data_IF_157461034182
#
_entry.id   IF_157461034182
#
_cell.length_a   1.000
_cell.length_b   1.000
_cell.length_c   1.000
_cell.angle_alpha   90.00
_cell.angle_beta   90.00
_cell.angle_gamma   90.00
#
_symmetry.space_group_name_H-M   'P 1'
#
loop_
_entity.id
_entity.type
_entity.pdbx_description
1 polymer ?
#
# COMPACT_ATOMS: atom_id res chain seq x y z
N UNK A 1 6.41 -57.27 -47.98
CA UNK A 1 6.81 -55.95 -47.39
C UNK A 1 4.89 -55.72 -47.56
N UNK A 2 4.63 -55.15 -46.87
CA UNK A 2 3.02 -53.99 -46.15
C UNK A 2 2.38 -53.77 -47.66
N UNK A 3 0.92 -53.90 -47.31
CA UNK A 3 -0.02 -53.51 -46.17
C UNK A 3 -1.42 -53.96 -46.44
N UNK A 4 -2.22 -54.63 -45.52
CA UNK A 4 -3.28 -55.59 -45.54
C UNK A 4 -4.39 -54.71 -45.84
N UNK A 5 -5.58 -54.84 -46.67
CA UNK A 5 -7.19 -54.23 -47.03
C UNK A 5 -8.06 -55.34 -45.97
N UNK A 6 -8.59 -54.30 -45.14
CA UNK A 6 -10.38 -54.82 -44.73
C UNK A 6 -11.56 -55.38 -45.52
N UNK A 7 -12.65 -55.77 -45.39
CA UNK A 7 -13.82 -57.00 -45.07
C UNK A 7 -13.42 -58.43 -44.54
N UNK A 8 -14.36 -58.59 -44.00
CA UNK A 8 -15.73 -58.68 -43.76
C UNK A 8 -16.49 -58.64 -42.19
N UNK A 9 -17.53 -58.39 -41.58
CA UNK A 9 -18.89 -59.02 -41.98
C UNK A 9 -20.22 -58.12 -41.05
N UNK A 10 -21.16 -58.38 -41.47
CA UNK A 10 -22.26 -57.81 -40.49
C UNK A 10 -23.05 -59.10 -39.81
N UNK A 11 -24.05 -58.59 -39.17
CA UNK A 11 -25.40 -59.34 -38.71
C UNK A 11 -24.78 -60.44 -37.42
N UNK A 12 -25.57 -60.71 -36.33
CA UNK A 12 -27.25 -60.59 -35.88
C UNK A 12 -27.07 -60.30 -34.66
N UNK A 13 -28.64 -59.96 -34.06
CA UNK A 13 -29.25 -60.96 -32.66
C UNK A 13 -29.18 -60.41 -31.56
N UNK A 14 -30.15 -60.15 -31.04
CA UNK A 14 -30.20 -59.34 -29.02
C UNK A 14 -30.81 -60.53 -28.55
N UNK A 15 -29.99 -61.14 -27.57
CA UNK A 15 -30.75 -61.78 -26.25
C UNK A 15 -30.46 -60.78 -25.35
N UNK A 16 -31.60 -60.74 -24.37
CA UNK A 16 -30.90 -60.05 -22.71
C UNK A 16 -31.94 -61.52 -21.96
N UNK A 17 -30.89 -61.82 -21.09
CA UNK A 17 -31.21 -62.55 -20.13
C UNK A 17 -30.09 -62.64 -18.66
N UNK A 18 -30.84 -61.93 -17.56
CA UNK A 18 -29.34 -62.00 -16.67
C UNK A 18 -29.96 -63.40 -15.62
N UNK A 19 -29.37 -63.52 -14.79
CA UNK A 19 -28.91 -64.03 -13.66
C UNK A 19 -27.64 -64.94 -12.68
N UNK A 20 -27.29 -63.56 -11.40
CA UNK A 20 -26.72 -63.86 -10.78
C UNK A 20 -25.51 -64.45 -10.16
N UNK A 21 -24.50 -63.30 -9.57
CA UNK A 21 -23.07 -63.54 -8.52
C UNK A 21 -23.85 -62.66 -7.44
N UNK A 22 -22.96 -63.78 -6.44
CA UNK A 22 -23.29 -63.72 -4.64
C UNK A 22 -22.02 -63.01 -4.65
N UNK A 23 -22.48 -61.65 -3.82
CA UNK A 23 -21.86 -60.99 -3.12
C UNK A 23 -21.62 -61.13 -1.62
N UNK A 24 -19.79 -61.46 -1.12
CA UNK A 24 -19.62 -61.45 0.39
C UNK A 24 -19.60 -60.05 0.57
N UNK A 25 -20.50 -59.54 1.68
CA UNK A 25 -20.29 -58.81 2.71
C UNK A 25 -19.31 -58.79 3.86
N UNK A 26 -18.13 -58.09 3.31
CA UNK A 26 -17.10 -58.21 4.97
C UNK A 26 -17.38 -56.42 5.45
N UNK A 27 -17.73 -56.55 6.91
CA UNK A 27 -18.09 -55.60 7.65
C UNK A 27 -17.14 -54.50 7.51
N UNK A 28 -17.56 -53.04 7.07
CA UNK A 28 -16.94 -51.68 6.92
C UNK A 28 -16.85 -51.11 8.51
N UNK A 29 -15.42 -51.51 9.04
CA UNK A 29 -15.12 -50.78 10.34
C UNK A 29 -14.95 -49.09 10.01
N UNK A 30 -16.32 -48.88 10.40
CA UNK A 30 -16.52 -47.30 10.21
C UNK A 30 -15.20 -46.57 11.16
N UNK A 31 -14.21 -45.93 11.00
CA UNK A 31 -13.27 -45.06 11.48
C UNK A 31 -13.85 -43.97 11.74
N UNK A 32 -14.62 -43.63 12.87
CA UNK A 32 -14.58 -42.39 12.49
C UNK A 32 -13.53 -41.64 12.74
N UNK A 33 -13.48 -40.41 11.99
CA UNK A 33 -12.41 -39.32 11.60
C UNK A 33 -13.51 -38.66 12.15
N UNK A 34 -13.06 -37.96 13.69
CA UNK A 34 -13.06 -36.54 14.32
C UNK A 34 -13.33 -35.68 12.82
N UNK A 35 -14.21 -35.51 12.70
CA UNK A 35 -14.40 -33.70 11.66
C UNK A 35 -14.71 -33.29 12.81
N UNK A 36 -13.77 -32.17 12.99
CA UNK A 36 -14.23 -30.58 13.73
C UNK A 36 -15.52 -30.36 13.20
N UNK A 37 -16.71 -30.24 14.23
CA UNK A 37 -17.52 -30.25 14.33
C UNK A 37 -17.61 -28.40 14.45
N UNK A 38 -17.56 -27.69 12.92
CA UNK A 38 -17.26 -26.43 12.94
C UNK A 38 -19.00 -25.77 13.35
N UNK A 39 -18.59 -24.87 14.59
CA UNK A 39 -20.08 -23.96 15.10
C UNK A 39 -20.95 -23.51 13.98
N UNK A 40 -21.90 -22.86 15.05
CA UNK A 40 -22.54 -22.42 13.80
C UNK A 40 -22.80 -20.99 14.18
N UNK A 41 -23.03 -20.06 12.90
CA UNK A 41 -22.98 -18.18 13.27
C UNK A 41 -24.50 -18.06 14.15
N UNK A 42 -23.38 -17.14 14.89
CA UNK A 42 -24.13 -16.95 15.80
C UNK A 42 -24.39 -15.21 16.46
N UNK A 43 -24.98 -14.36 17.60
CA UNK A 43 -24.92 -13.47 17.98
C UNK A 43 -24.37 -12.98 19.17
N UNK A 44 -23.22 -12.18 19.63
CA UNK A 44 -22.79 -11.72 20.87
C UNK A 44 -24.02 -11.13 21.66
N UNK A 45 -24.08 -12.39 22.68
CA UNK A 45 -24.98 -11.33 23.77
C UNK A 45 -24.93 -9.97 24.07
N UNK A 46 -26.04 -9.62 24.49
CA UNK A 46 -26.86 -8.16 25.24
C UNK A 46 -26.11 -8.43 26.87
N UNK A 47 -25.76 -9.52 27.44
CA UNK A 47 -24.99 -9.51 28.83
C UNK A 47 -24.29 -10.49 28.51
N UNK A 48 -23.16 -10.98 28.00
CA UNK A 48 -22.13 -11.59 28.10
C UNK A 48 -21.86 -12.16 29.20
N UNK A 49 -21.10 -12.81 29.70
CA UNK A 49 -20.23 -13.48 30.82
C UNK A 49 -19.43 -13.20 31.22
N UNK A 50 -19.06 -12.80 30.18
CA UNK A 50 -17.21 -12.52 30.30
C UNK A 50 -17.27 -11.43 28.91
N UNK A 51 -15.76 -11.13 28.35
CA UNK A 51 -15.36 -10.68 26.99
C UNK A 51 -14.74 -11.68 26.30
N UNK A 52 -14.79 -12.79 26.35
CA UNK A 52 -14.19 -13.58 25.68
C UNK A 52 -14.86 -14.33 24.61
N UNK A 53 -14.14 -14.17 23.37
CA UNK A 53 -14.97 -14.39 21.99
C UNK A 53 -15.23 -16.50 21.97
N UNK A 54 -14.19 -16.65 22.34
CA UNK A 54 -14.08 -18.31 22.90
C UNK A 54 -15.22 -19.32 24.19
N UNK A 55 -15.59 -17.82 24.75
CA UNK A 55 -16.66 -18.57 25.70
C UNK A 55 -18.00 -18.66 25.43
N UNK A 56 -18.14 -19.89 25.09
CA UNK A 56 -19.79 -20.58 24.25
C UNK A 56 -20.89 -19.97 24.86
N UNK A 57 -20.71 -19.35 26.14
CA UNK A 57 -22.04 -18.82 26.80
C UNK A 57 -21.94 -17.40 26.84
N UNK A 58 -21.16 -16.78 25.84
CA UNK A 58 -21.68 -15.20 25.70
C UNK A 58 -22.37 -15.11 24.34
N UNK A 59 -22.66 -15.89 23.30
CA UNK A 59 -23.30 -16.25 21.61
C UNK A 59 -24.98 -16.79 22.17
N UNK A 60 -25.27 -16.06 21.31
CA UNK A 60 -26.85 -16.82 21.13
C UNK A 60 -26.98 -17.33 19.67
N UNK A 61 -27.37 -18.79 19.21
CA UNK A 61 -27.38 -19.78 20.18
C UNK A 61 -25.92 -19.98 20.69
N UNK A 62 -25.48 -20.32 21.96
CA UNK A 62 -24.64 -20.86 22.85
C UNK A 62 -23.46 -21.97 22.58
N UNK A 63 -23.00 -21.23 21.30
CA UNK A 63 -21.98 -21.48 20.01
C UNK A 63 -20.58 -21.13 20.19
N UNK A 64 -19.40 -20.87 19.85
CA UNK A 64 -18.21 -19.99 19.54
C UNK A 64 -18.42 -19.87 17.82
N UNK A 65 -18.32 -19.42 17.34
CA UNK A 65 -18.49 -18.90 16.12
C UNK A 65 -16.52 -18.95 15.59
N UNK A 66 -16.77 -20.63 14.83
CA UNK A 66 -14.84 -20.66 14.45
C UNK A 66 -14.10 -21.21 13.26
N UNK A 67 -14.94 -21.39 12.01
CA UNK A 67 -15.31 -21.70 10.97
C UNK A 67 -15.46 -20.71 9.94
N UNK A 68 -14.85 -21.12 8.95
CA UNK A 68 -15.01 -20.18 7.62
C UNK A 68 -15.94 -19.94 6.60
N UNK A 69 -17.39 -20.46 7.22
CA UNK A 69 -18.56 -20.70 7.06
C UNK A 69 -19.41 -19.85 7.97
N UNK A 70 -18.48 -19.13 9.19
CA UNK A 70 -19.41 -18.86 10.20
C UNK A 70 -19.55 -17.13 9.91
N UNK A 71 -20.72 -17.00 10.29
CA UNK A 71 -21.08 -15.54 10.33
C UNK A 71 -21.64 -14.91 11.82
N UNK A 72 -20.76 -14.10 12.20
CA UNK A 72 -20.74 -13.32 13.20
C UNK A 72 -21.72 -12.01 13.52
N UNK A 73 -22.58 -12.11 14.38
CA UNK A 73 -23.50 -10.41 14.66
C UNK A 73 -22.71 -10.19 15.60
N UNK A 74 -22.58 -9.02 15.96
CA UNK A 74 -22.77 -7.72 16.94
C UNK A 74 -23.92 -6.61 16.69
N UNK A 75 -24.41 -6.78 17.77
CA UNK A 75 -25.73 -5.51 18.33
C UNK A 75 -25.31 -5.02 19.95
N UNK A 76 -26.62 -4.34 20.04
CA UNK A 76 -26.54 -3.93 21.95
C UNK A 76 -25.64 -4.90 22.54
N UNK A 77 -24.79 -4.32 23.10
CA UNK A 77 -24.14 -5.51 24.06
C UNK A 77 -23.23 -4.42 25.23
N UNK A 78 -23.78 -4.94 26.69
CA UNK A 78 -22.69 -4.40 27.93
C UNK A 78 -21.64 -4.60 28.36
N UNK A 79 -20.89 -5.62 27.34
CA UNK A 79 -19.66 -5.84 27.06
C UNK A 79 -19.03 -6.19 25.52
N UNK A 80 -18.25 -4.81 25.40
CA UNK A 80 -18.28 -4.90 23.87
C UNK A 80 -16.61 -4.51 23.49
N UNK A 81 -15.53 -5.09 24.46
CA UNK A 81 -14.26 -4.94 24.80
C UNK A 81 -14.44 -6.70 24.56
N UNK A 82 -14.30 -7.37 23.46
CA UNK A 82 -13.83 -8.92 23.26
C UNK A 82 -12.52 -9.38 22.28
N UNK A 83 -12.09 -10.07 23.67
CA UNK A 83 -10.80 -10.57 23.39
C UNK A 83 -10.63 -12.23 22.98
N UNK A 84 -9.77 -12.36 21.67
CA UNK A 84 -9.98 -13.78 21.60
C UNK A 84 -8.63 -14.67 22.89
N UNK A 85 -9.74 -15.88 22.72
CA UNK A 85 -8.44 -17.06 23.99
C UNK A 85 -7.69 -18.24 22.94
N UNK A 86 -8.41 -18.07 21.84
CA UNK A 86 -7.88 -19.81 20.92
C UNK A 86 -8.05 -18.69 19.31
N UNK A 87 -7.21 -19.14 18.53
CA UNK A 87 -7.42 -18.69 17.33
C UNK A 87 -8.54 -19.23 16.68
N UNK A 88 -9.26 -17.94 15.87
CA UNK A 88 -10.73 -18.02 15.33
C UNK A 88 -10.37 -17.76 14.07
N UNK A 89 -11.16 -18.57 13.03
CA UNK A 89 -11.63 -18.51 11.68
C UNK A 89 -12.83 -17.86 11.53
N UNK A 90 -13.54 -17.10 10.88
CA UNK A 90 -14.61 -16.57 10.54
C UNK A 90 -15.13 -16.25 9.16
N UNK A 91 -15.97 -16.55 8.48
CA UNK A 91 -16.72 -16.22 7.25
C UNK A 91 -16.92 -14.84 7.18
N UNK A 92 -17.56 -14.38 7.89
CA UNK A 92 -18.14 -12.90 8.13
C UNK A 92 -18.38 -12.13 9.64
N UNK A 93 -18.05 -10.86 9.35
CA UNK A 93 -18.32 -10.24 11.10
C UNK A 93 -19.61 -9.25 10.84
N UNK A 94 -20.56 -9.40 11.47
CA UNK A 94 -21.44 -8.50 10.94
C UNK A 94 -21.96 -7.26 12.15
N UNK A 95 -22.06 -5.75 12.42
CA UNK A 95 -22.42 -4.94 13.56
C UNK A 95 -23.69 -4.59 12.79
N UNK A 96 -24.76 -5.04 13.25
CA UNK A 96 -25.95 -4.28 13.19
C UNK A 96 -26.23 -3.11 13.62
N UNK A 97 -27.20 -2.53 13.08
CA UNK A 97 -27.63 -0.94 13.16
C UNK A 97 -27.69 -0.59 14.52
N UNK A 98 -27.44 -0.03 14.98
CA UNK A 98 -27.27 0.71 16.54
C UNK A 98 -26.23 -0.80 17.68
N UNK A 99 -25.88 -1.17 17.21
CA UNK A 99 -24.58 -1.88 17.75
C UNK A 99 -23.85 -0.98 18.72
N UNK A 100 -22.99 -1.93 20.01
CA UNK A 100 -22.65 -0.83 20.85
C UNK A 100 -21.38 -0.77 20.10
N UNK A 101 -20.45 0.33 20.57
CA UNK A 101 -18.98 0.71 19.81
C UNK A 101 -18.46 -0.48 20.79
N UNK A 102 -17.88 -1.66 19.42
CA UNK A 102 -17.21 -3.20 19.64
C UNK A 102 -15.53 -2.40 19.67
N UNK A 103 -14.87 -2.86 20.46
CA UNK A 103 -13.09 -3.36 20.28
C UNK A 103 -13.52 -4.84 20.63
N UNK A 104 -12.83 -5.55 19.40
CA UNK A 104 -12.18 -6.59 18.62
C UNK A 104 -10.91 -7.26 19.01
N UNK A 105 -10.40 -7.54 20.26
CA UNK A 105 -9.02 -7.57 20.39
C UNK A 105 -8.68 -8.69 20.20
N UNK A 106 -7.61 -8.89 19.28
CA UNK A 106 -6.47 -10.29 18.80
C UNK A 106 -5.46 -10.04 19.67
N UNK A 107 -5.56 -11.03 20.89
CA UNK A 107 -4.84 -11.24 21.77
C UNK A 107 -3.16 -11.63 21.46
N UNK A 108 -2.24 -11.52 21.97
CA UNK A 108 -1.28 -12.09 22.08
C UNK A 108 -1.10 -12.99 21.74
N UNK A 109 -0.57 -13.99 20.21
CA UNK A 109 -0.23 -15.56 20.24
C UNK A 109 -1.26 -16.08 19.85
N UNK A 110 -2.44 -14.84 19.16
CA UNK A 110 -3.70 -15.35 18.55
C UNK A 110 -3.92 -14.82 17.28
N UNK A 111 -4.59 -15.89 16.09
CA UNK A 111 -4.73 -14.87 15.16
C UNK A 111 -6.16 -14.95 14.72
N UNK A 112 -7.35 -14.10 14.51
CA UNK A 112 -8.12 -13.69 14.09
C UNK A 112 -7.86 -13.59 12.77
N UNK A 113 -8.90 -15.16 11.82
CA UNK A 113 -8.42 -15.13 10.37
C UNK A 113 -10.09 -14.73 9.67
N UNK A 114 -10.38 -14.10 8.79
CA UNK A 114 -11.53 -13.82 8.05
C UNK A 114 -11.53 -13.94 6.48
N UNK A 115 -12.33 -15.11 6.36
CA UNK A 115 -11.30 -15.89 5.23
C UNK A 115 -13.27 -15.72 3.54
N UNK A 116 -14.00 -15.38 4.09
CA UNK A 116 -15.15 -15.08 3.54
C UNK A 116 -15.67 -14.13 2.93
N UNK A 117 -16.63 -13.44 3.61
CA UNK A 117 -17.15 -12.19 2.79
C UNK A 117 -16.50 -10.68 3.39
N UNK A 118 -15.77 -10.93 4.56
CA UNK A 118 -15.51 -9.68 4.91
C UNK A 118 -16.02 -8.98 6.81
N UNK A 119 -16.04 -8.14 6.63
CA UNK A 119 -16.92 -7.32 7.85
C UNK A 119 -17.84 -6.35 7.03
N UNK A 120 -18.68 -6.54 7.36
CA UNK A 120 -20.02 -5.69 7.22
C UNK A 120 -20.29 -4.48 8.37
N UNK A 121 -19.86 -3.28 8.75
CA UNK A 121 -20.60 -2.55 9.35
C UNK A 121 -21.60 -1.97 9.19
N UNK A 122 -22.93 -2.01 9.79
CA UNK A 122 -24.37 -1.07 9.40
C UNK A 122 -24.79 -0.45 10.91
N UNK A 123 -23.84 -0.26 11.84
CA UNK A 123 -23.95 0.22 12.82
C UNK A 123 -23.89 1.52 13.56
N UNK A 124 -24.04 2.73 12.45
CA UNK A 124 -23.57 4.20 12.25
C UNK A 124 -22.46 4.95 12.63
N UNK A 125 -21.52 3.97 13.28
CA UNK A 125 -20.42 4.27 14.44
C UNK A 125 -19.17 3.77 13.68
N UNK A 126 -17.67 3.63 14.28
CA UNK A 126 -16.57 2.84 14.18
C UNK A 126 -16.16 1.98 14.58
N UNK A 127 -16.32 1.04 13.91
CA UNK A 127 -16.28 -0.66 14.91
C UNK A 127 -14.78 -0.97 15.33
N UNK A 128 -14.11 -1.08 16.18
CA UNK A 128 -12.58 -1.31 16.73
C UNK A 128 -12.02 -2.29 16.77
N UNK A 129 -10.87 -2.40 15.85
CA UNK A 129 -10.17 -4.13 15.88
C UNK A 129 -8.51 -3.64 16.21
N UNK A 130 -8.54 -4.40 17.49
CA UNK A 130 -7.07 -4.10 18.31
C UNK A 130 -6.55 -5.10 18.07
N UNK A 131 -5.60 -5.15 17.27
CA UNK A 131 -4.55 -6.04 17.42
C UNK A 131 -2.66 -5.75 18.48
N UNK A 132 -2.70 -6.62 19.35
CA UNK A 132 -2.01 -6.15 20.35
C UNK A 132 -0.58 -7.02 20.59
N UNK A 133 -0.05 -6.26 21.24
CA UNK A 133 1.42 -7.32 21.75
C UNK A 133 1.72 -7.40 23.37
N UNK A 134 1.73 -8.40 23.73
CA UNK A 134 2.73 -8.74 25.18
C UNK A 134 3.39 -8.17 25.95
N UNK A 135 3.69 -7.67 27.07
CA UNK A 135 4.73 -6.98 27.91
C UNK A 135 6.67 -8.37 26.99
N UNK A 136 6.23 -9.35 26.51
CA UNK A 136 7.67 -9.89 26.11
C UNK A 136 7.38 -10.22 24.67
N UNK A 137 6.60 -9.09 23.59
CA UNK A 137 6.55 -9.47 22.58
C UNK A 137 6.04 -10.45 21.53
N UNK A 138 5.12 -11.10 21.98
CA UNK A 138 4.43 -12.28 21.37
C UNK A 138 3.47 -11.00 20.61
N UNK A 139 2.96 -11.53 19.70
CA UNK A 139 2.24 -10.79 19.05
C UNK A 139 0.82 -11.16 18.51
N UNK A 140 -0.53 -10.47 18.45
CA UNK A 140 -1.80 -10.92 17.55
C UNK A 140 -1.19 -10.60 16.50
N UNK A 141 -2.00 -11.31 15.71
CA UNK A 141 -2.08 -11.28 14.21
C UNK A 141 -3.78 -11.27 13.27
N UNK A 142 -4.04 -10.50 12.64
CA UNK A 142 -5.41 -10.13 11.75
C UNK A 142 -4.61 -10.87 10.39
N UNK A 143 -6.19 -11.52 9.86
CA UNK A 143 -5.54 -12.03 8.61
C UNK A 143 -6.72 -12.00 7.38
N UNK A 144 -6.74 -10.92 6.73
CA UNK A 144 -8.03 -11.22 5.31
C UNK A 144 -7.53 -12.08 4.08
N UNK A 145 -8.26 -12.85 3.87
CA UNK A 145 -7.84 -13.90 2.56
C UNK A 145 -9.34 -14.33 1.89
N UNK A 146 -8.95 -15.01 0.97
CA UNK A 146 -10.01 -15.18 -0.34
C UNK A 146 -10.22 -13.97 -0.81
N UNK A 147 -11.58 -13.75 -0.70
CA UNK A 147 -12.22 -12.50 -1.31
C UNK A 147 -12.90 -11.55 -0.07
N UNK A 148 -12.23 -11.76 1.14
CA UNK A 148 -12.80 -10.99 2.54
C UNK A 148 -12.25 -9.60 2.23
N UNK A 149 -13.42 -8.75 2.86
CA UNK A 149 -13.57 -7.32 3.05
C UNK A 149 -12.73 -7.01 4.59
N UNK A 150 -12.33 -5.53 4.91
CA UNK A 150 -12.24 -5.51 5.75
C UNK A 150 -13.27 -4.27 5.99
N UNK A 151 -14.31 -4.05 4.98
CA UNK A 151 -15.51 -3.05 5.21
C UNK A 151 -15.33 -1.66 4.91
N UNK A 152 -16.22 -1.01 5.89
CA UNK A 152 -16.04 0.52 5.47
C UNK A 152 -16.45 0.63 7.68
N UNK A 153 -15.93 2.19 7.93
CA UNK A 153 -16.03 2.57 9.46
C UNK A 153 -15.52 0.97 9.78
N UNK A 154 -14.37 0.77 9.88
CA UNK A 154 -13.95 0.05 10.53
C UNK A 154 -12.28 0.45 10.77
N UNK A 155 -11.58 0.41 12.58
CA UNK A 155 -10.17 0.62 12.55
C UNK A 155 -9.54 -0.52 12.88
N UNK A 156 -8.47 -0.85 12.51
CA UNK A 156 -7.60 -1.78 12.86
C UNK A 156 -6.18 -0.85 13.82
N UNK A 157 -5.88 -1.62 14.46
CA UNK A 157 -4.51 -0.63 15.44
C UNK A 157 -3.66 -1.77 15.82
N UNK A 158 -2.97 -1.56 14.80
CA UNK A 158 -1.74 -2.38 15.11
C UNK A 158 -0.54 -1.76 15.71
N UNK A 159 -0.64 -2.65 17.44
CA UNK A 159 0.46 -2.54 17.95
C UNK A 159 1.93 -2.76 18.00
N UNK A 160 2.26 -1.64 18.69
CA UNK A 160 4.18 -1.86 18.64
C UNK A 160 4.98 -2.78 18.65
N UNK A 161 6.23 -3.38 18.48
CA UNK A 161 7.14 -4.42 19.29
C UNK A 161 7.44 -3.41 20.68
N UNK A 162 7.38 -4.06 21.67
CA UNK A 162 7.69 -3.35 23.14
C UNK A 162 9.17 -3.89 23.44
N UNK A 163 9.89 -5.09 23.29
CA UNK A 163 11.41 -5.27 23.15
C UNK A 163 12.03 -5.00 22.14
N UNK A 164 13.66 -4.90 22.31
CA UNK A 164 14.73 -4.33 21.27
C UNK A 164 14.79 -5.74 20.45
N UNK A 165 13.88 -7.05 20.30
CA UNK A 165 13.79 -7.86 19.51
C UNK A 165 13.56 -6.77 18.04
N UNK A 166 14.50 -7.55 16.64
CA UNK A 166 14.55 -7.40 15.54
C UNK A 166 13.32 -8.33 15.19
N UNK A 167 12.05 -7.95 15.31
CA UNK A 167 10.73 -8.39 14.74
C UNK A 167 9.58 -6.89 14.97
N UNK A 168 8.79 -7.21 13.86
CA UNK A 168 7.97 -6.47 13.87
C UNK A 168 6.96 -6.63 14.83
N UNK A 169 6.18 -5.68 15.25
CA UNK A 169 4.48 -5.55 16.24
C UNK A 169 3.82 -6.33 15.59
N UNK A 170 2.19 -6.09 16.02
CA UNK A 170 1.11 -6.61 15.98
C UNK A 170 0.86 -6.58 14.20
N UNK A 171 0.15 -7.45 13.45
CA UNK A 171 0.11 -7.32 12.27
C UNK A 171 -1.43 -7.90 11.75
N UNK A 172 -1.93 -6.78 10.61
CA UNK A 172 -3.05 -7.21 9.63
C UNK A 172 -2.48 -7.29 8.61
N UNK A 173 -3.30 -8.35 7.74
CA UNK A 173 -2.47 -8.88 6.56
C UNK A 173 -3.73 -9.05 6.04
N UNK A 174 -3.52 -8.87 4.71
CA UNK A 174 -4.31 -9.29 3.27
C UNK A 174 -3.72 -10.47 2.29
N UNK A 175 -4.59 -11.63 1.91
CA UNK A 175 -4.22 -12.69 1.33
C UNK A 175 -4.78 -12.88 0.34
N UNK A 176 -4.59 -13.26 -0.51
CA UNK A 176 -5.33 -13.74 -1.97
C UNK A 176 -5.52 -12.64 -2.84
N UNK A 177 -6.77 -12.71 -2.74
CA UNK A 177 -7.81 -11.58 -3.69
C UNK A 177 -8.56 -10.38 -2.42
N UNK A 178 -7.99 -10.65 -1.29
CA UNK A 178 -8.45 -9.91 -0.28
C UNK A 178 -8.40 -7.94 -0.52
N UNK A 179 -9.56 -7.24 0.33
CA UNK A 179 -9.40 -5.97 0.37
C UNK A 179 -9.53 -5.47 1.93
N UNK A 180 -8.53 -4.42 1.68
CA UNK A 180 -9.11 -3.41 2.86
C UNK A 180 -10.46 -2.65 2.45
N UNK A 181 -11.17 -2.93 1.56
CA UNK A 181 -12.09 -1.79 1.16
C UNK A 181 -11.92 -0.42 1.63
N UNK A 182 -12.46 0.51 2.43
CA UNK A 182 -12.84 1.50 2.91
C UNK A 182 -12.28 1.55 4.47
N UNK A 183 -11.58 0.50 4.88
CA UNK A 183 -10.90 0.16 6.47
C UNK A 183 -10.42 1.29 6.98
N UNK A 184 -9.71 1.83 8.03
CA UNK A 184 -8.69 2.69 8.54
C UNK A 184 -7.75 2.02 9.52
N UNK A 185 -6.72 1.90 9.25
CA UNK A 185 -5.32 1.14 9.55
C UNK A 185 -4.17 2.01 10.20
N UNK A 186 -3.86 1.64 11.54
CA UNK A 186 -3.21 2.67 12.30
C UNK A 186 -1.93 1.60 12.81
N UNK A 187 -0.67 2.06 12.01
CA UNK A 187 0.22 1.23 12.62
C UNK A 187 1.00 2.07 13.34
N UNK A 188 1.21 1.79 14.89
CA UNK A 188 1.54 2.69 15.88
C UNK A 188 3.56 2.22 15.73
N UNK A 189 4.21 3.15 15.76
CA UNK A 189 5.26 3.48 16.02
C UNK A 189 5.73 2.89 17.26
N UNK A 190 7.53 2.35 17.41
CA UNK A 190 7.75 1.30 18.69
C UNK A 190 7.88 2.35 20.00
N UNK A 191 7.72 2.25 20.90
CA UNK A 191 7.64 2.85 22.28
C UNK A 191 9.56 2.27 23.48
N UNK A 192 10.19 1.13 22.22
CA UNK A 192 11.20 1.01 22.71
C UNK A 192 12.31 1.38 21.71
N UNK A 193 13.53 1.56 21.95
CA UNK A 193 14.61 1.63 21.00
C UNK A 193 15.23 0.65 20.70
N UNK A 194 15.67 0.22 19.06
CA UNK A 194 15.27 -0.51 17.93
C UNK A 194 14.41 -1.66 18.11
N UNK A 195 13.37 -1.57 18.24
CA UNK A 195 11.73 -2.25 18.22
C UNK A 195 11.37 -1.37 16.96
N UNK A 196 10.27 -2.43 16.49
CA UNK A 196 9.63 -2.11 15.24
C UNK A 196 8.01 -1.37 15.78
N UNK A 197 7.64 -0.78 14.71
CA UNK A 197 6.26 -0.46 14.77
C UNK A 197 5.12 -1.91 14.44
N UNK A 198 4.07 -1.54 14.75
CA UNK A 198 2.77 -2.48 14.21
C UNK A 198 3.09 -2.69 12.60
N UNK A 199 1.74 -3.75 12.08
CA UNK A 199 2.32 -3.87 10.44
C UNK A 199 0.76 -4.20 9.85
N UNK A 200 0.93 -3.16 8.31
CA UNK A 200 -0.23 -3.17 7.31
C UNK A 200 0.82 -4.18 6.40
N UNK A 201 -0.36 -5.58 5.99
CA UNK A 201 0.44 -6.23 4.25
C UNK A 201 -0.32 -6.45 3.61
N UNK A 202 -0.34 -5.91 2.24
CA UNK A 202 -0.33 -6.59 1.16
C UNK A 202 0.51 -7.67 0.46
N UNK A 203 0.00 -8.88 0.47
CA UNK A 203 0.57 -9.98 -0.50
C UNK A 203 -0.35 -10.46 -1.69
N UNK A 204 0.32 -11.57 -2.52
CA UNK A 204 -0.31 -12.30 -3.08
C UNK A 204 -1.30 -10.92 -4.27
N UNK A 205 -2.24 -10.90 -4.90
CA UNK A 205 -3.51 -10.09 -5.67
C UNK A 205 -4.13 -9.11 -5.31
N UNK A 206 -4.35 -8.83 -3.48
CA UNK A 206 -4.78 -8.43 -2.73
C UNK A 206 -4.92 -6.94 -2.97
N UNK A 207 -5.91 -6.03 -2.26
CA UNK A 207 -6.20 -4.61 -2.61
C UNK A 207 -6.29 -3.66 -1.30
N UNK A 208 -5.71 -2.56 -1.55
CA UNK A 208 -6.06 -1.44 -0.43
C UNK A 208 -7.27 -0.69 -0.38
N UNK A 209 -7.54 -0.72 -2.11
CA UNK A 209 -8.93 -0.79 -2.59
C UNK A 209 -9.38 1.19 -1.98
N UNK A 210 -9.79 1.48 -1.01
CA UNK A 210 -10.23 3.37 -0.81
C UNK A 210 -9.48 3.38 0.60
N UNK A 211 -9.37 2.53 1.56
CA UNK A 211 -8.13 2.33 2.78
C UNK A 211 -7.69 3.72 2.86
N UNK A 212 -7.81 4.24 4.18
CA UNK A 212 -6.73 5.31 5.05
C UNK A 212 -5.90 4.48 5.65
N UNK A 213 -4.69 4.28 5.92
CA UNK A 213 -3.61 3.95 6.48
C UNK A 213 -2.40 4.61 7.48
N UNK A 214 -2.28 4.58 8.40
CA UNK A 214 -1.64 5.61 8.86
C UNK A 214 -0.32 4.84 9.95
N UNK A 215 0.80 5.30 9.20
CA UNK A 215 1.75 4.86 9.79
C UNK A 215 2.71 5.98 10.59
N UNK A 216 2.66 5.51 12.21
CA UNK A 216 2.87 6.64 13.23
C UNK A 216 4.48 6.12 13.40
N UNK A 217 5.38 7.65 13.77
CA UNK A 217 6.90 7.27 14.03
C UNK A 217 7.11 6.64 15.37
N UNK A 218 8.09 6.43 15.49
CA UNK A 218 8.72 6.32 16.60
C UNK A 218 8.61 7.26 18.07
N UNK A 219 8.71 6.94 18.91
CA UNK A 219 7.99 7.44 19.88
C UNK A 219 9.08 7.74 21.06
N UNK A 220 10.44 6.69 20.95
CA UNK A 220 11.86 7.48 21.43
C UNK A 220 13.30 7.09 20.56
N UNK A 221 14.26 7.78 21.27
CA UNK A 221 15.62 7.69 20.16
C UNK A 221 15.51 5.58 19.39
N UNK A 222 15.82 5.71 18.69
CA UNK A 222 16.23 4.65 17.74
C UNK A 222 15.02 3.97 18.19
N UNK A 223 13.96 4.40 17.77
CA UNK A 223 12.44 2.95 17.68
C UNK A 223 12.18 3.13 16.39
N UNK A 224 11.76 2.25 15.50
CA UNK A 224 11.10 2.39 14.38
C UNK A 224 9.70 2.58 14.68
N UNK A 225 9.17 3.26 13.17
CA UNK A 225 7.44 3.67 13.07
C UNK A 225 6.73 2.63 12.36
N UNK A 226 5.34 2.60 12.46
CA UNK A 226 4.92 1.96 12.00
C UNK A 226 5.16 1.68 10.30
N UNK A 227 4.66 0.08 9.93
CA UNK A 227 5.06 0.16 8.41
C UNK A 227 4.05 -0.69 7.86
N UNK A 228 3.71 0.19 6.58
CA UNK A 228 3.18 -0.98 5.57
C UNK A 228 3.58 -1.61 4.61
N UNK A 229 3.28 -2.79 3.87
CA UNK A 229 4.06 -3.00 3.05
C UNK A 229 2.93 -3.32 1.74
N UNK A 230 3.74 -2.97 0.81
CA UNK A 230 2.66 -3.33 -0.48
C UNK A 230 3.36 -4.44 -1.27
N UNK A 231 3.36 -5.83 -1.51
CA UNK A 231 4.04 -6.94 -2.19
C UNK A 231 3.36 -7.41 -3.16
N UNK A 232 4.37 -9.17 -3.69
CA UNK A 232 3.63 -9.13 -5.20
C UNK A 232 3.42 -8.72 -6.24
N UNK A 233 2.12 -8.83 -6.28
CA UNK A 233 2.00 -8.19 -7.21
C UNK A 233 0.41 -7.41 -7.14
N UNK A 234 0.42 -7.25 -4.92
CA UNK A 234 -0.71 -6.24 -4.85
C UNK A 234 -0.64 -5.07 -5.18
N UNK A 235 -2.14 -4.95 -5.03
CA UNK A 235 -2.77 -3.37 -5.35
C UNK A 235 -3.21 -2.48 -4.42
N UNK A 236 -2.28 -0.87 -4.26
CA UNK A 236 -2.91 0.20 -3.59
C UNK A 236 -4.24 0.86 -4.28
N UNK A 237 -4.55 0.88 -5.12
CA UNK A 237 -6.08 0.94 -5.89
C UNK A 237 -6.19 2.35 -5.96
N UNK A 238 -7.00 2.89 -4.76
CA UNK A 238 -7.30 4.54 -4.72
C UNK A 238 -6.78 4.82 -2.91
N UNK A 239 -6.29 4.03 -2.18
CA UNK A 239 -5.83 4.36 -0.83
C UNK A 239 -5.23 5.25 -0.12
N UNK A 240 -4.99 5.98 0.56
CA UNK A 240 -4.33 6.87 1.09
C UNK A 240 -3.32 6.45 1.88
N UNK A 241 -1.81 6.44 2.00
CA UNK A 241 -0.94 5.76 2.97
C UNK A 241 -0.24 7.57 3.22
N UNK A 242 -0.27 7.30 4.78
CA UNK A 242 0.25 8.64 5.48
C UNK A 242 1.41 8.42 6.83
N UNK A 243 2.92 8.38 5.97
CA UNK A 243 3.75 7.88 6.53
C UNK A 243 4.11 9.21 7.41
N UNK A 244 3.90 9.46 8.58
CA UNK A 244 3.77 10.36 9.96
C UNK A 244 5.88 10.65 10.13
N UNK A 245 6.38 11.95 10.09
CA UNK A 245 7.80 12.19 10.83
C UNK A 245 7.64 12.18 11.88
N UNK A 246 8.65 11.57 12.89
CA UNK A 246 8.93 11.72 13.90
C UNK A 246 8.96 13.37 14.64
N UNK A 247 8.81 12.54 16.07
CA UNK A 247 8.60 14.04 17.13
C UNK A 247 10.28 14.37 17.88
N UNK A 248 10.73 12.91 17.87
CA UNK A 248 12.25 12.63 18.65
C UNK A 248 13.45 12.60 18.02
N UNK A 249 14.04 13.27 18.59
CA UNK A 249 15.37 13.40 17.63
C UNK A 249 16.03 11.68 17.42
N UNK A 250 16.04 11.64 16.44
CA UNK A 250 16.97 10.05 16.30
C UNK A 250 16.01 8.78 16.06
N UNK A 251 14.89 8.95 16.17
CA UNK A 251 13.17 8.17 16.45
C UNK A 251 13.24 8.16 14.66
N UNK A 252 12.49 7.13 14.28
CA UNK A 252 12.54 7.03 12.63
C UNK A 252 10.89 7.48 12.53
N UNK A 253 11.03 8.09 10.93
CA UNK A 253 9.54 8.65 10.50
C UNK A 253 8.33 6.91 10.75
N UNK A 254 7.35 6.81 10.38
CA UNK A 254 6.30 5.59 9.75
C UNK A 254 6.91 5.83 8.41
N UNK A 255 7.10 4.65 8.10
CA UNK A 255 7.18 3.72 6.40
C UNK A 255 6.10 2.88 5.61
N UNK A 256 5.93 3.72 4.33
CA UNK A 256 5.23 2.56 3.55
C UNK A 256 5.97 2.06 2.43
N UNK A 257 6.07 0.58 2.09
CA UNK A 257 7.20 0.26 1.02
C UNK A 257 6.52 -0.40 0.10
N UNK A 258 6.41 -0.18 -1.18
CA UNK A 258 6.16 -1.03 -2.30
C UNK A 258 7.22 -1.95 -2.72
N UNK A 259 7.21 -3.58 -2.79
CA UNK A 259 8.37 -4.06 -3.46
C UNK A 259 8.07 -4.77 -4.55
N UNK A 260 8.32 -5.75 -5.23
CA UNK A 260 8.23 -6.78 -6.69
C UNK A 260 7.43 -5.77 -7.29
N UNK A 261 6.42 -6.64 -7.42
CA UNK A 261 5.71 -6.19 -8.73
C UNK A 261 4.79 -5.40 -8.35
N UNK A 262 4.44 -4.75 -7.41
CA UNK A 262 3.37 -4.28 -6.73
C UNK A 262 3.17 -2.81 -7.59
N UNK A 263 1.75 -2.43 -6.91
CA UNK A 263 1.54 -1.32 -7.61
C UNK A 263 0.83 -0.54 -6.98
N UNK A 264 1.15 1.08 -6.95
CA UNK A 264 0.57 2.09 -6.38
C UNK A 264 -0.53 2.35 -6.87
N UNK A 265 -1.24 2.23 -8.39
CA UNK A 265 -1.99 2.22 -9.18
C UNK A 265 -2.69 4.33 -9.14
N UNK A 266 -3.44 4.29 -8.55
CA UNK A 266 -4.29 5.71 -8.23
C UNK A 266 -4.00 6.15 -7.19
N UNK A 267 -3.44 5.92 -5.63
CA UNK A 267 -3.16 6.04 -4.55
C UNK A 267 -2.58 7.38 -4.05
N UNK A 268 -2.90 8.11 -3.12
CA UNK A 268 -2.58 8.74 -2.50
C UNK A 268 -1.24 8.97 -1.38
N UNK A 269 0.11 9.17 -1.43
CA UNK A 269 1.41 8.83 -0.73
C UNK A 269 1.63 9.70 -0.05
N UNK A 270 1.70 9.93 1.20
CA UNK A 270 1.93 10.99 1.84
C UNK A 270 3.36 11.17 2.62
N UNK A 271 4.21 11.26 2.71
CA UNK A 271 5.27 11.97 3.96
C UNK A 271 5.72 12.53 4.49
N UNK A 272 5.06 13.17 5.68
CA UNK A 272 5.22 13.95 6.46
C UNK A 272 6.91 14.05 6.83
N UNK A 273 7.06 15.39 7.33
CA UNK A 273 8.54 15.86 8.09
C UNK A 273 8.19 15.25 9.51
N UNK A 274 9.58 14.97 9.99
CA UNK A 274 9.78 15.20 11.33
C UNK A 274 10.10 16.45 12.09
N UNK A 275 10.09 16.56 13.40
CA UNK A 275 10.55 17.67 14.10
C UNK A 275 11.68 17.29 15.13
N UNK A 276 12.33 18.32 15.35
CA UNK A 276 13.23 18.12 16.72
C UNK A 276 14.26 17.07 16.25
N UNK A 277 15.12 17.00 14.92
CA UNK A 277 15.79 16.00 14.23
C UNK A 277 15.24 14.56 14.52
N UNK A 278 13.88 14.60 14.69
CA UNK A 278 13.08 13.49 14.27
C UNK A 278 13.05 12.67 12.63
N UNK A 279 13.31 11.70 12.00
CA UNK A 279 13.15 11.09 10.56
C UNK A 279 11.52 11.56 10.53
N UNK A 280 12.02 12.56 8.89
CA UNK A 280 10.60 12.24 7.80
C UNK A 280 9.92 10.76 7.82
N UNK A 281 8.85 10.68 7.93
CA UNK A 281 8.02 9.70 7.28
C UNK A 281 8.38 9.11 5.65
N UNK A 282 8.51 8.27 5.55
CA UNK A 282 8.99 7.53 4.20
C UNK A 282 8.23 6.51 3.50
N UNK A 283 8.14 6.95 2.19
CA UNK A 283 7.79 6.00 0.67
C UNK A 283 8.98 5.02 -0.08
N UNK A 284 9.29 4.28 -0.46
CA UNK A 284 10.06 3.49 -1.10
C UNK A 284 9.32 2.42 -2.03
N UNK A 285 9.94 2.29 -3.12
CA UNK A 285 9.79 1.80 -4.68
C UNK A 285 10.91 1.16 -4.64
N UNK A 286 10.91 -0.15 -4.56
CA UNK A 286 11.84 -1.05 -4.42
C UNK A 286 11.57 -1.96 -5.56
N UNK A 287 12.56 -3.01 -5.87
CA UNK A 287 12.28 -4.36 -7.26
C UNK A 287 12.03 -3.46 -8.42
N UNK A 288 11.08 -4.26 -8.87
CA UNK A 288 10.36 -3.83 -10.13
C UNK A 288 9.13 -3.04 -9.69
N UNK A 289 8.38 -2.52 -8.77
CA UNK A 289 7.20 -2.18 -8.25
C UNK A 289 7.06 -1.24 -9.30
N UNK A 290 5.85 -0.19 -9.22
CA UNK A 290 4.99 0.55 -10.04
C UNK A 290 4.58 1.63 -9.24
N UNK A 291 4.61 3.29 -9.23
CA UNK A 291 4.44 4.05 -8.86
C UNK A 291 2.62 4.33 -9.73
N UNK A 292 2.58 4.37 -10.88
CA UNK A 292 1.80 4.32 -11.68
C UNK A 292 1.15 6.03 -12.17
N UNK A 293 -0.21 5.81 -11.43
CA UNK A 293 -0.75 7.23 -11.44
C UNK A 293 -1.18 7.50 -9.96
N UNK A 294 -0.12 7.31 -8.97
CA UNK A 294 -0.31 7.90 -7.43
C UNK A 294 -0.11 9.51 -7.58
N UNK A 295 -0.35 10.00 -6.89
CA UNK A 295 0.04 11.03 -6.13
C UNK A 295 0.68 11.33 -4.86
N UNK A 296 1.85 11.69 -5.11
CA UNK A 296 2.87 11.71 -4.09
C UNK A 296 3.01 12.88 -3.44
N UNK A 297 3.05 13.25 -2.26
CA UNK A 297 3.24 14.47 -1.48
C UNK A 297 4.42 14.27 -0.27
N UNK A 298 5.17 14.80 -0.37
CA UNK A 298 6.27 15.09 0.35
C UNK A 298 6.72 16.49 0.98
N UNK A 299 6.53 16.38 2.67
CA UNK A 299 6.74 18.00 3.61
C UNK A 299 8.10 17.28 4.42
N UNK A 300 8.94 18.50 4.27
CA UNK A 300 10.11 19.28 5.15
C UNK A 300 11.42 18.07 4.64
N UNK A 301 11.74 17.11 5.75
CA UNK A 301 12.55 15.88 5.83
C UNK A 301 11.95 14.90 5.17
N UNK A 302 10.25 14.51 5.33
CA UNK A 302 9.67 13.36 4.47
C UNK A 302 10.14 13.24 2.93
N UNK A 303 10.62 11.74 3.10
CA UNK A 303 11.22 11.32 1.36
C UNK A 303 10.43 10.14 0.84
N UNK A 304 10.74 10.45 -0.50
CA UNK A 304 10.70 9.08 -1.70
C UNK A 304 11.90 8.67 -1.71
N UNK A 305 12.02 7.06 -1.46
CA UNK A 305 12.94 6.62 -2.06
C UNK A 305 12.94 5.41 -3.34
N UNK A 306 14.00 5.78 -4.01
CA UNK A 306 13.75 5.05 -5.46
C UNK A 306 15.06 4.52 -5.80
N UNK A 307 16.01 5.02 -4.70
CA UNK A 307 17.39 3.78 -4.92
C UNK A 307 17.58 2.65 -4.93
N UNK A 308 16.43 2.02 -4.22
CA UNK A 308 16.71 0.28 -4.53
C UNK A 308 15.69 -0.32 -5.20
N UNK A 309 15.26 0.57 -6.96
CA UNK A 309 14.62 -0.09 -7.84
C UNK A 309 15.92 -0.47 -8.96
N UNK A 310 15.41 -1.68 -9.84
CA UNK A 310 16.66 -1.87 -10.62
C UNK A 310 15.55 -2.93 -11.99
N UNK A 311 14.73 -2.46 -12.58
CA UNK A 311 13.80 -2.71 -13.36
C UNK A 311 13.99 -2.46 -14.83
N UNK A 312 14.86 -1.72 -14.90
CA UNK A 312 15.49 -1.84 -16.50
C UNK A 312 15.11 -0.45 -16.72
N UNK A 313 13.60 -0.14 -16.53
CA UNK A 313 13.41 0.82 -17.37
C UNK A 313 12.42 1.96 -16.95
N UNK A 314 12.74 2.20 -15.31
CA UNK A 314 12.61 3.48 -14.59
C UNK A 314 11.30 3.26 -14.09
N UNK A 315 10.79 4.27 -13.00
CA UNK A 315 9.74 4.08 -12.15
C UNK A 315 8.57 5.18 -13.07
N UNK A 316 7.23 4.82 -13.03
CA UNK A 316 6.41 5.70 -13.49
C UNK A 316 5.79 6.47 -12.18
N UNK A 317 5.35 8.01 -11.99
CA UNK A 317 5.08 8.18 -10.66
C UNK A 317 4.23 9.50 -10.95
N UNK A 318 2.81 9.36 -10.66
CA UNK A 318 1.80 10.27 -11.63
C UNK A 318 1.76 11.92 -11.29
N UNK A 319 2.12 12.42 -10.28
CA UNK A 319 2.43 13.52 -9.54
C UNK A 319 3.61 13.65 -8.41
N UNK A 320 4.28 14.23 -8.51
CA UNK A 320 4.89 14.56 -6.82
C UNK A 320 5.00 16.40 -6.55
N UNK A 321 4.78 16.37 -5.33
CA UNK A 321 4.43 18.02 -4.74
C UNK A 321 4.62 18.31 -3.20
N UNK A 322 5.20 19.05 -2.85
CA UNK A 322 5.15 19.67 -1.78
C UNK A 322 6.98 19.89 -1.67
N UNK A 323 7.40 20.37 -0.10
CA UNK A 323 8.77 20.78 -0.33
C UNK A 323 10.10 19.57 0.12
N UNK A 324 9.33 18.49 0.24
CA UNK A 324 10.34 17.45 1.27
C UNK A 324 11.35 16.69 0.10
N UNK A 325 11.47 15.86 0.43
CA UNK A 325 13.30 15.18 -0.64
C UNK A 325 12.43 13.87 -1.57
N UNK A 326 13.33 13.94 -2.78
CA UNK A 326 12.97 12.75 -4.06
C UNK A 326 14.37 12.59 -3.75
N UNK A 327 15.13 10.69 -3.61
CA UNK A 327 16.01 10.07 -3.48
C UNK A 327 16.11 9.26 -4.88
N UNK A 328 16.69 9.42 -5.83
CA UNK A 328 16.98 8.89 -6.90
C UNK A 328 17.92 7.63 -6.82
N UNK A 329 17.29 6.70 -7.63
CA UNK A 329 18.55 5.75 -7.84
C UNK A 329 18.96 5.71 -9.45
N UNK A 330 19.82 4.99 -9.92
CA UNK A 330 20.26 4.80 -10.99
C UNK A 330 19.19 5.01 -12.24
N UNK A 331 18.21 4.42 -12.14
CA UNK A 331 16.89 4.92 -12.87
C UNK A 331 16.42 6.16 -13.24
N UNK A 332 15.44 6.51 -14.71
CA UNK A 332 15.13 7.20 -14.71
C UNK A 332 13.40 7.90 -14.05
N UNK A 333 13.07 8.25 -13.23
CA UNK A 333 12.06 8.56 -12.43
C UNK A 333 10.93 9.60 -13.85
N UNK A 334 9.85 8.74 -14.00
CA UNK A 334 8.70 9.39 -15.82
C UNK A 334 7.55 9.87 -14.19
N UNK A 335 7.90 11.34 -13.99
CA UNK A 335 6.66 11.76 -13.87
C UNK A 335 5.84 12.96 -14.51
N UNK A 336 4.51 12.57 -14.43
CA UNK A 336 3.62 13.17 -14.79
C UNK A 336 1.89 12.51 -15.20
N UNK A 337 2.25 11.49 -14.75
CA UNK A 337 1.24 10.25 -15.88
C UNK A 337 0.03 10.61 -15.41
N UNK A 338 -0.76 11.28 -14.31
CA UNK A 338 -1.78 11.48 -14.08
C UNK A 338 -2.45 13.12 -14.68
N UNK A 339 -1.61 13.98 -15.34
CA UNK A 339 -1.66 14.82 -15.78
C UNK A 339 -1.78 16.14 -15.05
N UNK A 340 -1.72 15.73 -14.27
CA UNK A 340 -1.89 16.93 -12.63
C UNK A 340 -0.74 18.30 -12.61
N UNK A 341 -1.08 19.34 -12.59
CA UNK A 341 0.02 20.68 -12.42
C UNK A 341 0.58 20.80 -11.39
N UNK A 342 1.73 20.42 -10.84
CA UNK A 342 2.26 20.33 -9.31
C UNK A 342 3.10 21.66 -9.09
N UNK A 343 3.73 21.58 -7.98
CA UNK A 343 4.68 22.34 -7.40
C UNK A 343 5.29 21.33 -6.64
N UNK A 344 6.92 21.30 -6.72
CA UNK A 344 8.05 20.52 -5.82
C UNK A 344 8.32 21.97 -5.78
N UNK A 345 8.83 22.16 -4.26
CA UNK A 345 10.00 22.93 -3.91
C UNK A 345 10.62 22.16 -3.00
N UNK A 346 10.83 21.36 -2.92
CA UNK A 346 12.21 20.23 -2.32
C UNK A 346 13.07 20.25 -3.18
N UNK A 347 14.00 18.95 -2.62
CA UNK A 347 15.10 18.55 -3.56
C UNK A 347 14.63 17.10 -4.02
N UNK A 348 15.27 16.93 -5.14
CA UNK A 348 15.46 15.83 -6.32
C UNK A 348 17.45 15.45 -6.10
N UNK A 349 17.80 14.54 -5.36
CA UNK A 349 19.05 14.25 -5.71
C UNK A 349 19.43 12.89 -6.08
N UNK A 350 20.65 12.44 -6.20
CA UNK A 350 21.19 11.31 -6.51
C UNK A 350 21.71 10.86 -7.80
N UNK A 351 21.75 9.94 -8.32
CA UNK A 351 22.39 10.11 -9.64
C UNK A 351 21.11 9.60 -11.02
N UNK A 352 19.97 9.79 -10.52
CA UNK A 352 18.97 9.34 -11.92
C UNK A 352 18.68 10.68 -12.15
N UNK A 353 18.14 10.36 -13.37
CA UNK A 353 17.62 11.43 -14.19
C UNK A 353 15.85 11.19 -13.87
N UNK A 354 15.38 12.61 -14.25
CA UNK A 354 13.90 12.91 -14.55
C UNK A 354 13.88 13.01 -15.82
N UNK A 355 12.22 12.35 -15.86
CA UNK A 355 11.47 12.08 -17.38
C UNK A 355 10.07 12.57 -17.42
N UNK A 356 9.80 14.07 -17.34
CA UNK A 356 8.36 15.10 -17.52
C UNK A 356 7.84 14.58 -18.50
N UNK A 357 6.39 13.92 -17.97
CA UNK A 357 5.67 13.06 -19.35
C UNK A 357 4.40 13.65 -18.62
N UNK A 358 3.20 13.23 -19.80
CA UNK A 358 1.51 13.54 -19.62
C UNK A 358 1.53 15.19 -19.68
N UNK A 359 0.25 15.85 -19.88
CA UNK A 359 0.00 17.12 -20.18
C UNK A 359 0.15 18.18 -18.70
N UNK A 360 -0.22 18.05 -17.88
CA UNK A 360 0.23 18.87 -16.77
C UNK A 360 1.81 19.48 -16.82
N UNK A 361 1.94 20.60 -15.93
CA UNK A 361 2.74 21.58 -15.61
C UNK A 361 3.85 20.70 -14.80
N UNK A 362 4.52 20.36 -14.23
CA UNK A 362 5.58 20.16 -13.22
C UNK A 362 6.01 21.79 -13.02
N UNK A 363 5.95 22.08 -11.62
CA UNK A 363 6.93 23.30 -11.06
C UNK A 363 7.97 22.71 -10.53
N UNK A 364 9.42 23.34 -11.02
CA UNK A 364 10.13 23.09 -10.39
C UNK A 364 10.78 24.20 -9.24
N UNK A 365 10.64 24.40 -8.26
CA UNK A 365 11.42 25.75 -7.31
C UNK A 365 12.80 25.45 -6.55
N UNK A 366 12.90 24.40 -5.54
CA UNK A 366 14.15 23.68 -4.79
C UNK A 366 15.58 23.73 -5.91
N UNK A 367 16.41 23.75 -4.87
CA UNK A 367 17.71 23.74 -5.73
C UNK A 367 17.84 22.24 -5.64
N UNK A 368 18.05 21.71 -6.98
CA UNK A 368 17.88 19.75 -7.37
C UNK A 368 19.47 19.84 -7.53
N UNK A 369 19.77 18.58 -6.65
CA UNK A 369 21.65 18.03 -7.03
C UNK A 369 21.67 17.02 -7.94
N UNK A 370 20.50 16.21 -8.48
CA UNK A 370 20.52 14.88 -9.34
C UNK A 370 21.34 15.06 -10.72
N UNK A 371 22.05 13.97 -10.66
CA UNK A 371 23.02 13.94 -12.34
C UNK A 371 22.90 13.52 -13.23
N UNK A 372 21.77 12.50 -13.67
CA UNK A 372 21.07 12.11 -14.80
C UNK A 372 20.50 13.21 -15.57
N UNK A 373 20.19 13.72 -14.95
CA UNK A 373 19.92 15.21 -16.00
C UNK A 373 18.26 15.11 -16.32
N UNK A 374 17.58 15.85 -17.39
CA UNK A 374 16.53 15.68 -17.15
C UNK A 374 15.41 15.87 -19.17
N UNK A 375 14.25 14.85 -19.14
CA UNK A 375 14.14 14.99 -20.58
C UNK A 375 12.60 15.38 -20.43
N UNK A 376 12.47 16.39 -21.18
CA UNK A 376 10.97 17.04 -21.38
C UNK A 376 10.10 16.24 -22.57
N UNK A 377 9.24 15.11 -22.62
CA UNK A 377 8.33 14.33 -23.72
C UNK A 377 7.03 14.66 -23.54
N UNK A 378 6.58 15.35 -22.63
CA UNK A 378 5.46 15.82 -22.56
C UNK A 378 4.94 16.97 -21.76
N UNK A 379 4.00 17.49 -21.91
CA UNK A 379 3.07 18.40 -21.24
C UNK A 379 4.23 19.82 -20.67
N UNK A 380 4.41 20.65 -19.28
CA UNK A 380 5.27 21.81 -19.35
C UNK A 380 6.20 21.69 -18.00
N UNK A 381 7.32 21.32 -18.48
CA UNK A 381 8.48 21.83 -17.24
C UNK A 381 8.30 23.48 -17.00
N UNK A 382 8.51 23.54 -15.68
CA UNK A 382 8.56 24.90 -15.00
C UNK A 382 9.46 25.13 -14.36
N UNK A 383 10.51 26.15 -14.28
CA UNK A 383 11.70 26.19 -13.75
C UNK A 383 11.92 27.58 -13.10
N UNK A 384 11.24 27.86 -11.33
CA UNK A 384 11.10 28.81 -10.56
C UNK A 384 11.74 28.65 -9.42
N UNK A 385 13.36 27.96 -9.61
CA UNK A 385 14.58 28.52 -8.49
C UNK A 385 15.14 29.40 -8.68
N UNK A 386 15.66 29.95 -7.49
CA UNK A 386 16.40 31.53 -7.72
C UNK A 386 17.36 30.98 -7.66
N UNK A 387 18.44 30.15 -6.68
CA UNK A 387 19.55 29.83 -6.39
C UNK A 387 19.97 27.93 -6.23
N UNK A 388 21.24 27.60 -6.91
CA UNK A 388 21.21 26.51 -7.20
C UNK A 388 21.18 25.73 -8.36
N UNK A 389 21.17 25.17 -8.62
CA UNK A 389 19.63 24.18 -10.32
C UNK A 389 18.90 24.26 -10.45
N UNK A 390 17.85 24.66 -10.82
CA UNK A 390 16.30 23.80 -10.93
C UNK A 390 16.60 22.60 -11.20
N UNK A 391 17.09 22.12 -12.17
CA UNK A 391 17.17 20.58 -13.11
C UNK A 391 18.71 20.12 -12.96
N UNK A 392 19.07 19.90 -11.49
CA UNK A 392 20.17 19.10 -11.19
C UNK A 392 21.76 19.77 -12.13
N UNK A 393 22.57 18.74 -12.23
CA UNK A 393 23.82 18.77 -13.20
C UNK A 393 23.61 18.38 -14.45
N UNK A 394 22.75 17.53 -14.58
CA UNK A 394 22.62 16.49 -15.60
C UNK A 394 22.25 17.61 -17.66
N UNK A 395 22.08 17.39 -18.10
CA UNK A 395 21.85 17.58 -19.20
C UNK A 395 20.20 17.84 -19.35
N UNK A 396 19.90 18.85 -19.92
CA UNK A 396 18.16 18.86 -20.49
C UNK A 396 17.71 18.97 -22.17
N UNK A 397 17.23 18.37 -21.97
CA UNK A 397 16.41 17.82 -23.15
C UNK A 397 15.30 17.88 -22.95
N UNK A 398 14.79 18.05 -24.65
CA UNK A 398 13.26 18.62 -25.04
C UNK A 398 12.72 18.01 -26.41
N UNK A 399 11.90 17.26 -26.21
CA UNK A 399 11.57 16.21 -27.61
C UNK A 399 10.10 15.78 -27.63
N UNK A 400 9.15 16.53 -26.65
CA UNK A 400 7.64 16.11 -26.83
C UNK A 400 6.98 17.64 -25.80
N UNK A 401 7.15 18.08 -25.30
CA UNK A 401 6.98 19.12 -24.31
C UNK A 401 7.30 20.36 -24.56
N UNK A 402 6.60 21.76 -23.60
CA UNK A 402 7.29 23.01 -23.88
C UNK A 402 8.01 22.98 -22.09
N UNK A 403 8.97 23.97 -22.73
CA UNK A 403 9.48 24.08 -21.12
C UNK A 403 9.64 25.69 -21.19
N UNK A 404 8.73 26.18 -20.30
CA UNK A 404 8.47 27.64 -19.08
C UNK A 404 9.85 27.84 -18.13
N UNK A 405 10.87 28.95 -18.67
CA UNK A 405 11.42 29.21 -18.22
C UNK A 405 11.50 30.63 -17.36
N UNK A 406 11.44 30.57 -15.98
CA UNK A 406 11.40 31.98 -15.03
C UNK A 406 13.13 32.03 -14.50
N UNK A 407 14.58 30.90 -15.01
CA UNK A 407 15.34 31.06 -13.81
C UNK A 407 16.83 30.42 -14.84
N UNK A 408 17.82 30.62 -14.15
CA UNK A 408 19.16 30.09 -13.92
C UNK A 408 19.25 28.24 -14.51
N UNK A 409 19.81 27.85 -15.98
CA UNK A 409 20.05 26.85 -16.01
C UNK A 409 21.40 26.80 -16.18
N UNK A 410 22.09 25.76 -14.62
CA UNK A 410 23.43 25.72 -14.60
C UNK A 410 24.31 24.26 -15.64
N UNK A 411 23.56 23.75 -16.54
CA UNK A 411 23.76 22.81 -17.56
C UNK A 411 23.52 22.91 -19.11
N UNK A 412 24.25 22.19 -19.82
CA UNK A 412 23.93 22.56 -21.02
C UNK A 412 22.28 21.96 -21.35
N UNK A 413 21.96 22.67 -22.41
CA UNK A 413 20.43 22.51 -23.14
C UNK A 413 21.08 21.65 -24.24
N UNK A 414 20.27 20.46 -24.67
CA UNK A 414 19.96 20.56 -26.53
C UNK A 414 17.97 20.35 -26.29
N UNK A 415 18.32 20.75 -27.86
CA UNK A 415 16.95 20.93 -28.25
C UNK A 415 16.73 19.70 -29.38
N UNK A 416 15.82 18.91 -29.30
CA UNK A 416 15.19 17.69 -30.60
C UNK A 416 14.36 18.58 -31.29
N UNK A 417 15.01 19.17 -32.52
CA UNK A 417 13.89 19.04 -33.78
C UNK A 417 13.46 18.25 -34.22
N UNK A 418 12.61 17.42 -33.87
CA UNK A 418 11.55 16.63 -34.76
C UNK A 418 10.95 16.73 -36.05
N UNK A 419 11.75 15.87 -36.85
CA UNK A 419 11.23 15.81 -38.35
C UNK A 419 9.60 16.12 -38.32
N UNK A 420 9.29 17.42 -37.84
CA UNK A 420 7.38 18.20 -37.95
C UNK A 420 7.88 19.58 -38.34
N UNK A 421 7.05 20.23 -39.23
CA UNK A 421 7.17 21.38 -39.53
C UNK A 421 6.94 22.48 -38.30
N UNK A 422 8.45 23.13 -38.00
CA UNK A 422 8.50 24.18 -37.19
C UNK A 422 7.52 25.45 -36.93
N UNK A 423 6.25 25.69 -36.30
CA UNK A 423 5.70 26.89 -36.03
C UNK A 423 7.13 27.59 -35.45
N UNK A 424 7.59 28.91 -35.45
CA UNK A 424 8.55 29.63 -35.39
C UNK A 424 8.21 29.85 -33.74
N UNK A 425 8.18 29.51 -32.37
CA UNK A 425 7.85 30.35 -31.22
C UNK A 425 9.59 31.13 -30.92
N UNK A 426 9.33 32.68 -31.03
CA UNK A 426 10.31 33.14 -31.21
C UNK A 426 11.35 33.47 -29.66
N UNK A 427 12.45 33.48 -29.81
CA UNK A 427 13.71 33.68 -28.66
C UNK A 427 13.65 34.94 -28.83
N UNK A 428 12.92 35.86 -27.86
CA UNK A 428 12.91 37.14 -27.99
C UNK A 428 14.53 37.42 -27.31
N UNK A 429 15.19 38.15 -27.57
CA UNK A 429 16.64 38.59 -27.32
C UNK A 429 16.80 39.57 -26.02
N UNK A 430 16.97 39.67 -25.44
CA UNK A 430 17.10 40.59 -24.88
C UNK A 430 17.92 41.54 -25.13
N UNK A 431 17.47 42.45 -25.63
CA UNK A 431 18.30 43.71 -26.12
C UNK A 431 19.02 44.83 -24.35
N UNK A 432 20.62 44.35 -24.51
CA UNK A 432 21.08 45.47 -23.78
C UNK A 432 20.78 46.70 -23.94
N UNK A 433 20.77 47.71 -23.25
CA UNK A 433 20.22 48.90 -23.39
C UNK A 433 21.76 49.59 -23.43
N UNK A 434 22.37 49.66 -24.25
CA UNK A 434 23.96 50.66 -24.01
C UNK A 434 23.25 52.24 -24.80
N UNK A 435 24.01 52.82 -23.27
CA UNK A 435 23.59 54.54 -23.12
C UNK A 435 24.19 54.94 -23.74
N UNK A 436 24.25 56.51 -24.52
CA UNK A 436 24.99 57.16 -25.50
C UNK A 436 25.90 57.58 -24.80
N UNK A 437 27.06 57.82 -24.96
CA UNK A 437 28.63 58.27 -24.38
C UNK A 437 28.03 59.74 -24.91
N UNK A 438 28.33 60.78 -24.09
CA UNK A 438 28.07 62.37 -24.49
C UNK A 438 29.25 63.06 -25.26
N UNK A 439 28.75 63.48 -26.33
CA UNK A 439 29.81 64.10 -27.79
C UNK A 439 29.70 65.10 -26.70
N UNK A 440 31.63 64.91 -27.23
CA UNK A 440 31.99 66.11 -26.96
C UNK A 440 32.48 67.22 -27.82
N UNK A 441 31.32 68.64 -28.09
CA UNK A 441 32.43 69.85 -28.99
C UNK A 441 32.69 70.97 -28.06
N UNK A 442 33.93 71.54 -28.70
CA UNK A 442 34.38 73.14 -28.11
C UNK A 442 33.36 74.10 -28.06
#
# INVERSE_FOLDING_TARGET
MKNRSYVSTLSSVSVQRASSQVILLLPILAVWIATNAHAASATWDLNPSNGDWNTAANWTPPTVPNGSGDTVSFAVSNIAAVSLSSDTEVGRITFDSGASEFNIIVSPLRTLTISGDGISNNSDISENFSIVVDSVSNTGTMIFTHSATAGNMTTFTNEANVTNVFAFGASTRFLETSSADHGTFINNGAATSDAFGGVTEFFAESSAANATIFNQPGLVQGAHGGTTFVLDVAHADKATFISNGANVSGADGGNTTFSHRSRADDATLIANGGVNGGGGGQIVFAEASSGAASRVELFGNGFLDLSTRFSGNGIRIGSIEGDGVVILGTEPLKVGSNSLSTLFSGVIQSFGAITKVGAGTLTLSGANTYTGGTTVTGGTLKINNRSGSGTGTGAVSVSGGTRAVGALFRARLRLGLGAGRARSSTLAKAQASRSPLPSRAS
#
